data_IF_795748153386
#
_entry.id   IF_795748153386
#
_cell.length_a   1.000
_cell.length_b   1.000
_cell.length_c   1.000
_cell.angle_alpha   90.00
_cell.angle_beta   90.00
_cell.angle_gamma   90.00
#
_symmetry.space_group_name_H-M   'P 1'
#
loop_
_entity.id
_entity.type
_entity.pdbx_description
1 polymer ?
#
# COMPACT_ATOMS: atom_id res chain seq x y z
N UNK A 1 -26.70 48.69 42.22
CA UNK A 1 -25.05 47.77 42.23
C UNK A 1 -24.88 47.34 41.65
N UNK A 2 -24.06 46.98 40.49
CA UNK A 2 -23.87 45.82 40.34
C UNK A 2 -23.38 44.86 41.46
N UNK A 3 -23.24 43.50 41.17
CA UNK A 3 -23.09 42.72 42.08
C UNK A 3 -22.29 41.57 41.11
N UNK A 4 -21.41 41.26 41.02
CA UNK A 4 -20.35 40.04 40.37
C UNK A 4 -20.76 38.78 41.04
N UNK A 5 -22.08 37.77 40.36
CA UNK A 5 -22.49 36.52 40.69
C UNK A 5 -21.26 35.30 40.38
N UNK A 6 -20.33 35.72 39.41
CA UNK A 6 -19.43 34.55 39.40
C UNK A 6 -18.66 34.58 37.99
N UNK A 7 -17.67 34.37 37.80
CA UNK A 7 -16.02 34.30 36.64
C UNK A 7 -16.23 33.14 36.55
N UNK A 8 -15.44 32.80 34.91
CA UNK A 8 -15.19 31.02 34.72
C UNK A 8 -14.30 31.61 33.30
N UNK A 9 -13.55 30.07 32.95
CA UNK A 9 -13.15 30.48 31.92
C UNK A 9 -13.61 29.54 30.52
N UNK A 10 -13.56 30.27 29.55
CA UNK A 10 -14.38 29.59 28.70
C UNK A 10 -13.21 28.37 28.02
N UNK A 11 -13.71 27.31 28.08
CA UNK A 11 -12.85 26.18 27.61
C UNK A 11 -12.74 26.02 26.16
N UNK A 12 -14.42 25.89 25.03
CA UNK A 12 -14.37 26.07 23.53
C UNK A 12 -15.01 26.87 23.25
N UNK A 13 -14.38 28.06 22.73
CA UNK A 13 -14.60 29.37 22.19
C UNK A 13 -15.84 28.97 20.99
N UNK A 14 -16.35 28.05 20.46
CA UNK A 14 -17.25 27.89 19.48
C UNK A 14 -17.89 26.07 19.98
N UNK A 15 -18.46 25.86 21.18
CA UNK A 15 -19.43 24.46 21.35
C UNK A 15 -20.62 24.20 20.53
N UNK A 16 -20.45 23.18 20.36
CA UNK A 16 -21.55 22.22 19.77
C UNK A 16 -23.11 21.79 20.89
N UNK A 17 -23.79 21.82 20.39
CA UNK A 17 -24.45 21.26 21.65
C UNK A 17 -25.33 20.46 21.93
N UNK A 18 -24.66 19.89 23.17
CA UNK A 18 -24.72 19.01 23.76
C UNK A 18 -25.93 18.32 24.85
N UNK A 19 -26.19 17.14 24.85
CA UNK A 19 -27.09 16.79 26.32
C UNK A 19 -26.63 16.85 27.79
N UNK A 20 -27.53 17.54 28.47
CA UNK A 20 -27.18 17.45 29.83
C UNK A 20 -26.61 16.22 30.38
N UNK A 21 -25.86 16.38 31.02
CA UNK A 21 -25.34 15.27 32.17
C UNK A 21 -24.09 13.98 31.10
N UNK A 22 -23.94 14.15 29.98
CA UNK A 22 -23.47 13.01 29.17
C UNK A 22 -22.12 12.76 29.42
N UNK A 23 -22.11 11.78 30.49
CA UNK A 23 -20.25 11.57 31.18
C UNK A 23 -19.18 11.45 30.05
N UNK A 24 -19.37 11.45 28.54
CA UNK A 24 -18.48 11.20 27.56
C UNK A 24 -18.21 12.71 27.48
N UNK A 25 -19.08 13.63 27.72
CA UNK A 25 -18.50 15.05 27.45
C UNK A 25 -18.01 15.66 28.63
N UNK A 26 -18.62 15.41 29.64
CA UNK A 26 -18.30 15.55 30.50
C UNK A 26 -16.81 15.11 31.39
N UNK A 27 -16.22 13.91 30.89
CA UNK A 27 -14.77 13.79 30.50
C UNK A 27 -14.00 14.26 29.75
N UNK A 28 -14.44 14.93 28.68
CA UNK A 28 -13.50 15.54 27.78
C UNK A 28 -13.32 17.06 27.98
N UNK A 29 -14.61 17.83 28.45
CA UNK A 29 -14.60 18.97 29.19
C UNK A 29 -13.44 19.01 30.73
N UNK A 30 -13.36 17.78 31.59
CA UNK A 30 -12.30 17.67 32.67
C UNK A 30 -11.01 18.01 32.06
N UNK A 31 -10.41 17.03 30.76
CA UNK A 31 -9.64 16.73 30.30
C UNK A 31 -8.89 18.27 29.85
N UNK A 32 -9.72 18.83 29.13
CA UNK A 32 -9.73 20.69 28.44
C UNK A 32 -9.78 21.16 29.83
N UNK A 33 -9.87 20.73 30.73
CA UNK A 33 -9.58 21.87 32.34
C UNK A 33 -8.34 21.29 33.16
N UNK A 34 -8.30 20.39 33.07
CA UNK A 34 -6.93 19.90 33.57
C UNK A 34 -5.90 18.89 33.19
N UNK A 35 -5.65 18.84 32.05
CA UNK A 35 -5.09 17.66 30.84
C UNK A 35 -4.18 18.62 30.27
N UNK A 36 -3.13 18.37 30.36
CA UNK A 36 -1.70 19.04 29.38
C UNK A 36 -2.14 18.70 28.12
N UNK A 37 -0.73 19.23 27.52
CA UNK A 37 -1.28 19.61 26.34
C UNK A 37 -1.20 18.19 25.21
N UNK A 38 -0.54 17.50 25.37
CA UNK A 38 -0.40 15.85 24.84
C UNK A 38 -1.65 15.40 25.07
N UNK A 39 -2.62 15.27 26.30
CA UNK A 39 -3.77 15.12 26.65
C UNK A 39 -4.82 15.39 25.42
N UNK A 40 -4.72 17.01 25.56
CA UNK A 40 -5.45 17.57 24.60
C UNK A 40 -5.03 17.29 23.09
N UNK A 41 -4.25 17.08 22.37
CA UNK A 41 -3.53 16.82 20.82
C UNK A 41 -4.40 15.08 21.10
N UNK A 42 -4.59 14.58 21.93
CA UNK A 42 -4.94 12.81 21.78
C UNK A 42 -6.41 12.91 21.81
N UNK A 43 -7.20 13.64 22.56
CA UNK A 43 -8.65 13.85 22.73
C UNK A 43 -8.94 14.71 21.22
N UNK A 44 -8.19 16.03 20.59
CA UNK A 44 -8.60 16.52 19.67
C UNK A 44 -8.16 15.39 18.18
N UNK A 45 -7.14 14.82 18.08
CA UNK A 45 -7.00 13.69 17.17
C UNK A 45 -7.89 12.80 17.18
N UNK A 46 -8.48 12.15 18.22
CA UNK A 46 -9.59 11.14 18.31
C UNK A 46 -10.97 11.58 17.47
N UNK A 47 -11.55 12.86 18.23
CA UNK A 47 -12.96 13.57 17.88
C UNK A 47 -12.23 14.12 16.70
N UNK A 48 -11.93 14.06 16.02
CA UNK A 48 -11.28 15.04 14.68
C UNK A 48 -12.37 14.10 13.66
N UNK A 49 -12.77 15.60 12.57
CA UNK A 49 -13.73 14.40 11.20
C UNK A 49 -12.78 13.53 10.66
N UNK A 50 -11.20 13.76 10.21
CA UNK A 50 -10.45 13.47 9.71
C UNK A 50 -9.83 12.42 10.17
N UNK A 51 -9.00 11.50 9.63
CA UNK A 51 -8.65 10.42 10.60
C UNK A 51 -6.73 10.89 10.43
N UNK A 52 -6.06 11.70 9.71
CA UNK A 52 -4.84 12.24 9.43
C UNK A 52 -5.47 13.57 9.61
N UNK A 53 -4.52 14.64 10.78
CA UNK A 53 -4.90 15.89 10.73
C UNK A 53 -3.62 16.73 11.01
N UNK A 54 -3.29 17.48 10.08
CA UNK A 54 -2.06 18.62 10.15
C UNK A 54 -1.74 18.86 11.43
N UNK A 55 -0.47 19.67 11.31
CA UNK A 55 0.16 20.00 12.59
C UNK A 55 -0.30 21.42 12.60
N UNK A 56 -0.55 22.29 11.39
CA UNK A 56 -1.03 23.48 11.48
C UNK A 56 -2.58 23.80 12.11
N UNK A 57 -3.34 22.82 11.56
CA UNK A 57 -4.73 22.09 12.08
C UNK A 57 -4.35 22.48 13.98
N UNK A 58 -3.41 21.28 13.92
CA UNK A 58 -3.50 21.21 15.65
C UNK A 58 -3.54 22.61 16.24
N UNK A 59 -2.33 22.91 16.34
CA UNK A 59 -1.78 24.38 16.83
C UNK A 59 -2.89 25.29 16.72
N UNK A 60 -3.50 25.73 15.41
CA UNK A 60 -4.55 26.87 15.37
C UNK A 60 -5.87 25.99 16.13
N UNK A 61 -6.28 25.24 15.93
CA UNK A 61 -7.88 24.60 16.70
C UNK A 61 -7.84 24.66 17.97
N UNK A 62 -5.92 24.38 18.92
CA UNK A 62 -6.13 24.23 20.08
C UNK A 62 -5.26 25.12 20.69
N UNK A 63 -5.00 26.49 20.21
CA UNK A 63 -4.00 27.46 20.21
C UNK A 63 -3.16 27.25 21.26
N UNK A 64 -2.05 26.37 20.43
CA UNK A 64 -1.07 25.96 20.98
C UNK A 64 0.70 27.13 20.67
N UNK A 65 1.01 26.76 21.27
CA UNK A 65 2.59 27.58 20.52
C UNK A 65 3.26 26.78 19.68
N UNK A 66 3.63 26.69 18.69
CA UNK A 66 4.89 26.17 17.80
C UNK A 66 5.59 25.47 18.79
N UNK A 67 6.29 25.67 19.52
CA UNK A 67 7.59 24.78 20.33
C UNK A 67 6.69 24.12 21.04
N UNK A 68 5.15 24.05 22.08
CA UNK A 68 4.85 23.30 22.84
C UNK A 68 4.28 22.17 21.98
N UNK A 69 3.74 22.53 20.88
CA UNK A 69 3.21 22.02 20.03
C UNK A 69 4.18 20.76 19.46
N UNK A 70 5.37 21.13 19.27
CA UNK A 70 6.25 20.53 18.40
C UNK A 70 6.79 19.20 19.42
N UNK A 71 7.04 19.97 21.21
CA UNK A 71 7.15 19.18 21.87
C UNK A 71 6.35 18.06 22.21
N UNK A 72 5.29 17.94 22.33
CA UNK A 72 3.98 17.24 22.77
C UNK A 72 3.75 16.76 21.65
N UNK A 73 3.79 16.55 20.50
CA UNK A 73 3.71 15.44 19.38
C UNK A 73 4.91 15.06 19.09
N UNK A 74 6.14 15.11 19.46
CA UNK A 74 7.13 14.42 19.21
C UNK A 74 7.29 13.35 21.26
N UNK A 75 6.65 14.11 21.88
CA UNK A 75 6.53 12.86 22.81
C UNK A 75 5.79 11.93 22.63
N UNK A 76 4.70 12.57 21.76
CA UNK A 76 3.14 11.71 21.63
C UNK A 76 3.79 10.31 20.46
N UNK A 77 4.48 11.05 19.70
CA UNK A 77 4.76 10.22 18.47
C UNK A 77 6.33 9.06 19.00
N UNK A 78 6.82 9.48 20.25
CA UNK A 78 8.00 8.41 20.68
C UNK A 78 7.27 7.46 21.69
N UNK A 79 6.11 8.13 22.32
CA UNK A 79 5.27 7.12 23.41
C UNK A 79 4.67 5.95 22.54
N UNK A 80 4.30 6.23 20.75
CA UNK A 80 3.73 5.10 20.13
C UNK A 80 2.03 5.99 20.11
N UNK A 81 1.48 6.75 20.74
CA UNK A 81 0.10 7.17 21.23
C UNK A 81 -0.42 8.02 19.75
N UNK A 82 0.26 8.72 19.25
CA UNK A 82 0.51 8.65 17.65
C UNK A 82 0.88 8.24 16.89
N UNK A 83 1.01 8.33 15.54
CA UNK A 83 1.90 8.15 14.21
C UNK A 83 2.25 9.61 13.42
N UNK A 84 2.90 9.56 13.08
CA UNK A 84 3.14 10.73 12.11
C UNK A 84 3.20 10.52 10.58
N UNK A 85 2.91 11.20 10.03
CA UNK A 85 2.60 10.86 8.31
C UNK A 85 2.91 11.77 7.21
N UNK A 86 3.22 11.88 5.77
CA UNK A 86 3.08 13.02 5.24
C UNK A 86 2.18 13.98 5.54
N UNK A 87 1.17 13.63 6.01
CA UNK A 87 -0.23 14.39 5.76
C UNK A 87 -0.12 15.64 7.00
N UNK A 88 0.50 14.50 8.29
CA UNK A 88 0.18 14.98 8.99
C UNK A 88 0.25 13.95 10.60
N UNK A 89 -1.01 14.04 11.44
CA UNK A 89 -0.73 13.06 12.90
C UNK A 89 -2.04 12.39 12.79
N UNK A 90 -1.81 10.62 13.44
CA UNK A 90 -2.72 10.15 12.96
C UNK A 90 -3.06 9.59 14.70
N UNK A 91 -4.05 9.42 15.66
CA UNK A 91 -4.24 8.98 16.95
C UNK A 91 -4.09 6.80 16.67
N UNK A 92 -3.49 6.66 17.46
CA UNK A 92 -3.01 5.01 17.65
C UNK A 92 -4.26 4.47 16.95
N UNK A 93 -5.19 4.21 18.08
CA UNK A 93 -7.04 4.00 18.27
C UNK A 93 -7.33 4.16 16.71
N UNK A 94 -7.22 5.29 16.27
CA UNK A 94 -8.21 5.34 14.40
C UNK A 94 -6.76 4.30 13.61
N UNK A 95 -5.44 4.36 13.96
CA UNK A 95 -4.51 4.08 12.98
C UNK A 95 -4.57 2.09 13.02
N UNK A 96 -4.90 1.14 14.30
CA UNK A 96 -5.48 0.62 14.37
C UNK A 96 -7.08 0.04 14.13
N UNK A 97 -8.03 1.03 13.98
CA UNK A 97 -9.53 0.50 13.40
C UNK A 97 -8.95 0.45 11.89
N UNK A 98 -8.22 1.33 10.92
CA UNK A 98 -8.16 1.39 10.07
C UNK A 98 -7.68 -0.37 9.27
N UNK A 99 -6.14 -0.41 10.14
CA UNK A 99 -5.45 -1.35 10.00
C UNK A 99 -6.43 -2.87 9.91
N UNK A 100 -6.70 -3.07 10.65
CA UNK A 100 -8.22 -4.12 11.82
C UNK A 100 -9.01 -4.24 10.09
N UNK A 101 -9.52 -3.20 9.63
CA UNK A 101 -10.57 -3.74 8.60
C UNK A 101 -9.70 -3.71 7.38
N UNK A 102 -8.03 -3.37 6.89
CA UNK A 102 -7.93 -3.52 6.02
C UNK A 102 -6.78 -4.92 6.01
N UNK A 103 -6.08 -5.31 7.20
CA UNK A 103 -6.33 -6.93 7.42
C UNK A 103 -7.39 -7.74 7.46
N UNK A 104 -9.05 -7.50 7.44
CA UNK A 104 -9.74 -7.81 7.56
C UNK A 104 -10.02 -8.20 5.70
N UNK A 105 -9.99 -7.35 4.62
CA UNK A 105 -10.41 -7.22 3.73
C UNK A 105 -9.03 -7.87 2.98
N UNK A 106 -7.88 -7.75 2.88
CA UNK A 106 -6.80 -8.34 2.94
C UNK A 106 -7.10 -10.30 2.84
N UNK A 107 -7.35 -10.61 4.11
CA UNK A 107 -7.87 -11.94 4.65
C UNK A 107 -9.22 -12.64 3.68
N UNK A 108 -10.27 -11.62 3.74
CA UNK A 108 -10.96 -12.10 2.44
C UNK A 108 -10.89 -12.41 1.08
N UNK A 109 -10.21 -11.71 0.81
CA UNK A 109 -9.47 -11.09 -0.64
C UNK A 109 -8.96 -12.93 -0.87
N UNK A 110 -7.83 -13.16 -0.13
CA UNK A 110 -6.91 -13.92 0.21
C UNK A 110 -7.77 -15.35 -0.03
N UNK A 111 -8.76 -15.94 0.69
CA UNK A 111 -9.51 -16.64 0.97
C UNK A 111 -10.47 -16.75 -0.46
N UNK A 112 -10.45 -16.00 -1.19
CA UNK A 112 -11.41 -15.75 -2.13
C UNK A 112 -10.18 -16.20 -3.61
N UNK A 113 -9.40 -14.95 -3.31
CA UNK A 113 -8.05 -15.38 -4.50
C UNK A 113 -6.98 -16.14 -4.73
N UNK A 114 -7.29 -17.53 -4.03
CA UNK A 114 -5.90 -17.85 -3.50
C UNK A 114 -5.12 -17.86 -4.02
N UNK A 115 -4.13 -17.61 -5.36
CA UNK A 115 -3.66 -17.38 -6.36
C UNK A 115 -2.88 -15.69 -6.67
N UNK A 116 -4.14 -15.12 -6.06
CA UNK A 116 -3.39 -13.25 -6.03
C UNK A 116 -2.96 -12.88 -4.86
N UNK A 117 -1.47 -12.23 -5.13
CA UNK A 117 -0.53 -12.40 -4.21
C UNK A 117 -1.19 -11.12 -3.43
N UNK A 118 -1.86 -9.91 -4.07
CA UNK A 118 -2.73 -8.91 -2.97
C UNK A 118 -3.56 -8.24 -4.21
N UNK A 119 -4.10 -7.08 -3.10
CA UNK A 119 -5.29 -6.12 -3.50
C UNK A 119 -4.43 -5.09 -4.29
N UNK A 120 -4.56 -4.34 -5.24
CA UNK A 120 -4.20 -2.97 -6.37
C UNK A 120 -4.75 -1.97 -5.27
N UNK A 121 -3.74 -1.12 -4.58
CA UNK A 121 -4.11 0.50 -4.09
C UNK A 121 -5.49 0.74 -4.06
N UNK A 122 -5.78 1.01 -5.72
CA UNK A 122 -6.87 1.51 -6.26
C UNK A 122 -8.19 1.15 -5.73
N UNK A 123 -8.09 -0.48 -5.65
CA UNK A 123 -9.59 -1.11 -5.10
C UNK A 123 -9.45 -1.18 -3.39
N UNK A 124 -8.54 -0.82 -2.68
CA UNK A 124 -8.08 -0.27 -1.61
C UNK A 124 -8.94 0.44 -1.30
N UNK A 125 -8.47 1.94 -1.75
CA UNK A 125 -9.09 3.06 -1.43
C UNK A 125 -10.62 3.25 -1.89
N UNK A 126 -11.41 2.76 -3.04
CA UNK A 126 -12.54 2.44 -3.24
C UNK A 126 -13.33 1.86 -1.89
N UNK A 127 -12.88 0.93 -1.13
CA UNK A 127 -13.50 0.51 -0.15
C UNK A 127 -13.67 0.98 1.75
N UNK A 128 -12.71 2.14 1.43
CA UNK A 128 -12.43 2.93 2.40
C UNK A 128 -13.24 4.41 2.65
N UNK A 129 -14.19 4.58 3.31
CA UNK A 129 -15.15 5.96 3.61
C UNK A 129 -13.89 7.37 3.96
N UNK A 130 -12.50 7.04 3.33
CA UNK A 130 -11.50 8.09 3.63
C UNK A 130 -10.85 8.82 2.24
N UNK A 131 -10.66 10.00 2.76
CA UNK A 131 -10.12 10.02 1.42
C UNK A 131 -9.21 9.86 0.58
N UNK A 132 -8.69 9.91 -0.81
CA UNK A 132 -7.42 9.19 -1.50
C UNK A 132 -6.31 9.47 -0.84
N UNK A 133 -6.22 10.44 -0.48
CA UNK A 133 -4.80 11.05 0.21
C UNK A 133 -4.51 10.34 1.48
N UNK A 134 -5.48 10.41 2.22
CA UNK A 134 -5.58 9.42 3.50
C UNK A 134 -5.31 7.74 3.40
N UNK A 135 -6.15 7.41 2.42
CA UNK A 135 -5.80 6.17 2.53
C UNK A 135 -4.71 5.67 2.17
N UNK A 136 -3.74 6.11 1.15
CA UNK A 136 -2.74 5.81 0.73
C UNK A 136 -1.58 5.83 1.73
N UNK A 137 -1.35 7.19 2.09
CA UNK A 137 -0.23 7.90 3.50
C UNK A 137 -0.80 6.32 5.05
N UNK A 138 -2.08 5.89 5.20
CA UNK A 138 -1.84 5.04 5.90
C UNK A 138 -1.36 3.37 5.35
N UNK A 139 -1.63 3.48 3.54
CA UNK A 139 -0.88 2.10 3.60
C UNK A 139 0.73 2.44 3.57
N UNK A 140 0.95 3.40 3.55
CA UNK A 140 2.58 3.71 3.17
C UNK A 140 2.84 3.48 5.21
N UNK A 141 2.48 4.49 5.85
CA UNK A 141 2.88 4.29 7.35
C UNK A 141 2.31 2.44 7.40
N UNK A 142 1.44 1.92 7.14
CA UNK A 142 1.51 0.13 7.66
C UNK A 142 2.56 -0.66 6.99
N UNK A 143 3.07 -0.08 5.59
CA UNK A 143 4.54 -0.72 5.03
C UNK A 143 5.58 -0.60 6.43
N UNK A 144 5.44 0.86 6.52
CA UNK A 144 6.87 1.60 6.80
C UNK A 144 6.78 0.26 8.58
N UNK A 145 5.36 0.25 8.74
CA UNK A 145 5.47 -0.46 9.99
C UNK A 145 5.71 -2.01 9.97
N UNK A 146 6.13 -2.63 8.76
CA UNK A 146 5.73 -3.79 8.38
C UNK A 146 4.47 -4.61 8.65
N UNK A 147 3.42 -4.07 8.76
CA UNK A 147 1.98 -4.55 9.14
C UNK A 147 1.41 -5.38 7.83
N UNK A 148 1.67 -4.82 6.72
CA UNK A 148 1.34 -5.29 5.39
C UNK A 148 2.93 -5.05 4.76
N UNK A 149 2.64 -5.62 2.94
CA UNK A 149 3.62 -5.77 2.16
C UNK A 149 3.38 -4.95 1.20
N UNK A 150 4.16 -4.48 -0.12
CA UNK A 150 3.89 -4.15 -1.06
C UNK A 150 4.85 -4.83 -1.98
N UNK A 151 3.72 -5.42 -3.12
CA UNK A 151 4.62 -6.31 -4.06
C UNK A 151 3.85 -5.31 -5.10
N UNK A 152 4.96 -5.14 -6.53
CA UNK A 152 4.33 -3.80 -7.31
C UNK A 152 3.45 -2.48 -6.79
N UNK A 153 1.96 -3.07 -7.53
CA UNK A 153 1.03 -2.17 -7.38
C UNK A 153 0.16 -2.33 -6.24
N UNK A 154 0.71 -4.08 -5.41
CA UNK A 154 -0.63 -4.87 -4.74
C UNK A 154 0.30 -4.86 -3.21
N UNK A 155 -1.27 -4.43 -2.90
CA UNK A 155 -0.72 -4.85 -1.01
C UNK A 155 -1.04 -5.94 -0.51
N UNK A 156 -0.54 -6.73 0.18
CA UNK A 156 -0.71 -8.25 0.68
C UNK A 156 -0.85 -8.15 2.37
N UNK A 157 -1.19 -8.89 3.16
CA UNK A 157 -0.85 -9.81 4.24
C UNK A 157 0.67 -10.20 3.98
N UNK A 158 1.70 -9.35 5.14
CA UNK A 158 2.75 -9.48 5.48
C UNK A 158 3.24 -10.87 5.32
N UNK A 159 2.50 -12.08 5.40
CA UNK A 159 3.33 -13.37 6.09
C UNK A 159 2.67 -14.16 4.75
N UNK A 160 1.72 -13.65 4.39
CA UNK A 160 0.45 -14.28 2.56
C UNK A 160 1.75 -14.99 1.95
N UNK A 161 1.39 -16.19 1.53
CA UNK A 161 2.73 -16.84 0.53
C UNK A 161 0.93 -18.03 -0.31
N UNK A 162 1.36 -17.07 -1.53
CA UNK A 162 0.68 -18.19 -2.62
C UNK A 162 1.33 -19.71 -2.59
N UNK A 163 0.12 -20.54 -1.83
CA UNK A 163 -0.29 -22.01 -1.81
C UNK A 163 -0.67 -22.67 -3.10
N UNK A 164 0.31 -23.49 -3.68
CA UNK A 164 -0.27 -24.30 -5.07
C UNK A 164 -0.25 -25.32 -4.63
N UNK A 165 -1.70 -26.23 -4.62
CA UNK A 165 -2.43 -27.27 -4.88
C UNK A 165 -1.09 -28.37 -5.64
N UNK A 166 -1.05 -29.50 -5.65
CA UNK A 166 -0.14 -31.26 -6.51
C UNK A 166 -0.19 -30.50 -8.15
N UNK A 167 -1.87 -30.50 -8.41
CA UNK A 167 -2.05 -29.78 -10.07
C UNK A 167 -1.58 -28.67 -10.10
N UNK A 168 -1.53 -27.62 -9.84
CA UNK A 168 -0.92 -26.09 -9.50
C UNK A 168 0.43 -26.21 -9.26
N UNK A 169 0.66 -27.28 -8.77
CA UNK A 169 2.39 -26.89 -9.61
C UNK A 169 2.97 -28.06 -10.71
N UNK A 170 2.02 -29.04 -10.92
CA UNK A 170 2.50 -29.96 -11.90
C UNK A 170 2.37 -28.86 -13.25
N UNK A 171 1.40 -28.00 -13.38
CA UNK A 171 0.69 -27.12 -14.23
C UNK A 171 1.90 -25.92 -14.38
N UNK A 172 2.54 -25.20 -13.27
CA UNK A 172 2.97 -24.73 -12.97
C UNK A 172 4.84 -24.68 -13.80
N UNK A 173 5.05 -26.28 -13.44
CA UNK A 173 6.22 -27.13 -13.94
C UNK A 173 6.14 -27.11 -15.27
N UNK A 174 4.72 -27.19 -16.07
CA UNK A 174 4.93 -27.47 -17.25
C UNK A 174 4.97 -26.11 -17.84
N UNK A 175 4.38 -24.90 -17.77
CA UNK A 175 4.23 -24.09 -18.37
C UNK A 175 5.99 -23.37 -18.54
N UNK A 176 6.32 -23.12 -16.88
CA UNK A 176 8.01 -23.18 -16.49
C UNK A 176 8.70 -23.44 -17.55
N UNK A 177 8.97 -24.88 -17.71
CA UNK A 177 9.52 -25.72 -18.40
C UNK A 177 9.13 -25.07 -20.07
N UNK A 178 7.94 -24.70 -20.79
CA UNK A 178 7.60 -24.97 -21.85
C UNK A 178 8.14 -23.21 -22.45
N UNK A 179 8.31 -22.29 -21.36
CA UNK A 179 8.89 -20.57 -21.39
C UNK A 179 10.31 -20.82 -21.47
N UNK A 180 11.15 -21.86 -20.52
CA UNK A 180 12.62 -22.18 -21.22
C UNK A 180 13.04 -22.85 -22.13
N UNK A 181 12.21 -23.62 -22.36
CA UNK A 181 12.43 -24.88 -24.03
C UNK A 181 12.08 -23.38 -24.95
N UNK A 182 11.46 -22.67 -24.79
CA UNK A 182 10.66 -21.61 -25.78
C UNK A 182 11.97 -20.79 -26.35
N UNK A 183 12.65 -20.56 -25.19
CA UNK A 183 13.94 -19.47 -25.03
C UNK A 183 13.03 -17.87 -25.83
N UNK A 184 13.88 -17.42 -26.12
CA UNK A 184 13.64 -16.13 -26.97
C UNK A 184 12.46 -16.01 -27.90
N UNK A 185 11.73 -17.44 -28.22
CA UNK A 185 10.07 -17.32 -29.41
C UNK A 185 9.30 -18.11 -28.47
N UNK A 186 9.21 -17.92 -27.20
CA UNK A 186 8.33 -18.66 -26.34
C UNK A 186 6.60 -19.07 -26.70
N UNK A 187 5.85 -19.89 -25.93
CA UNK A 187 4.72 -19.97 -26.44
C UNK A 187 3.21 -18.44 -25.82
N UNK A 188 2.68 -18.25 -26.70
CA UNK A 188 1.92 -17.51 -26.42
C UNK A 188 0.90 -17.82 -25.25
N UNK A 189 0.46 -16.67 -24.39
CA UNK A 189 -0.39 -16.69 -23.35
C UNK A 189 -1.64 -18.07 -23.49
N UNK A 190 -2.39 -17.87 -24.87
CA UNK A 190 -3.18 -18.83 -25.45
C UNK A 190 -2.90 -19.96 -25.66
N UNK A 191 -1.60 -20.63 -26.51
CA UNK A 191 -0.90 -21.93 -26.21
C UNK A 191 -0.35 -22.36 -24.79
N UNK A 192 -0.10 -21.51 -23.78
CA UNK A 192 0.49 -21.86 -22.69
C UNK A 192 -0.65 -22.13 -21.71
N UNK A 193 -1.71 -21.76 -21.89
CA UNK A 193 -3.11 -21.75 -21.04
C UNK A 193 -4.05 -22.79 -21.80
N UNK A 194 -4.17 -23.48 -22.82
CA UNK A 194 -5.07 -23.84 -23.92
C UNK A 194 -6.40 -23.32 -23.83
N UNK A 195 -6.07 -21.63 -23.19
CA UNK A 195 -7.54 -20.85 -22.52
C UNK A 195 -8.59 -21.60 -21.80
N UNK A 196 -7.82 -22.60 -20.93
CA UNK A 196 -8.14 -23.07 -19.41
C UNK A 196 -8.20 -21.65 -18.72
N UNK A 197 -9.58 -21.22 -18.09
CA UNK A 197 -9.37 -20.16 -17.15
C UNK A 197 -8.40 -20.31 -15.84
N UNK A 198 -8.23 -21.56 -15.25
CA UNK A 198 -7.62 -22.29 -14.28
C UNK A 198 -6.02 -22.18 -14.66
N UNK A 199 -5.85 -22.35 -15.80
CA UNK A 199 -4.26 -22.17 -16.44
C UNK A 199 -3.84 -20.53 -16.30
N UNK A 200 -4.60 -20.01 -16.85
CA UNK A 200 -4.52 -18.57 -16.94
C UNK A 200 -4.48 -18.09 -15.36
N UNK A 201 -5.29 -18.23 -14.61
CA UNK A 201 -5.55 -17.26 -13.53
C UNK A 201 -4.05 -18.03 -12.53
N UNK A 202 -3.40 -18.97 -12.76
CA UNK A 202 -2.03 -19.68 -12.03
C UNK A 202 -0.72 -18.82 -13.08
N UNK A 203 -0.85 -19.27 -14.10
CA UNK A 203 -0.18 -18.18 -14.92
C UNK A 203 0.17 -16.70 -14.79
N UNK A 204 -1.06 -15.89 -14.12
CA UNK A 204 -0.84 -14.60 -14.02
C UNK A 204 -0.36 -14.37 -12.14
N UNK A 205 -0.40 -15.46 -11.72
CA UNK A 205 0.17 -15.37 -10.15
C UNK A 205 1.90 -16.11 -10.44
N UNK A 206 2.20 -16.17 -11.25
CA UNK A 206 3.91 -16.47 -11.67
C UNK A 206 4.07 -15.21 -11.87
N UNK A 207 3.46 -14.35 -12.64
CA UNK A 207 4.02 -13.17 -13.49
C UNK A 207 4.90 -12.01 -11.88
N UNK A 208 5.96 -11.43 -11.94
CA UNK A 208 6.20 -10.78 -11.41
C UNK A 208 7.31 -11.57 -10.07
N UNK A 209 7.15 -12.89 -10.34
CA UNK A 209 8.33 -13.89 -9.58
C UNK A 209 9.17 -14.35 -10.62
N UNK A 210 8.77 -15.99 -11.48
CA UNK A 210 9.66 -16.40 -12.20
C UNK A 210 9.11 -16.16 -13.91
N UNK A 211 7.78 -15.16 -13.99
CA UNK A 211 7.73 -14.58 -15.26
C UNK A 211 7.60 -13.78 -15.79
N UNK A 212 7.65 -12.81 -16.66
CA UNK A 212 7.61 -11.43 -17.07
C UNK A 212 6.89 -11.86 -18.00
N UNK A 213 5.60 -10.05 -17.99
CA UNK A 213 5.08 -10.07 -18.92
C UNK A 213 5.03 -9.18 -19.94
N UNK A 214 5.35 -9.21 -21.48
CA UNK A 214 6.35 -8.05 -22.21
C UNK A 214 4.63 -7.92 -23.08
N UNK A 215 3.62 -8.20 -23.54
CA UNK A 215 2.36 -7.89 -23.75
C UNK A 215 0.91 -8.71 -23.07
N UNK A 216 -0.04 -7.82 -23.68
CA UNK A 216 -1.04 -8.40 -23.74
C UNK A 216 -1.39 -10.26 -24.12
N UNK A 217 0.14 -10.65 -24.87
CA UNK A 217 -0.22 -12.21 -25.44
C UNK A 217 0.61 -12.82 -25.25
N UNK A 218 2.09 -11.85 -24.65
CA UNK A 218 3.39 -12.93 -24.54
C UNK A 218 4.01 -12.48 -22.88
N UNK A 219 4.32 -13.67 -22.65
CA UNK A 219 5.14 -13.54 -21.44
C UNK A 219 6.62 -14.07 -21.47
N UNK A 220 7.08 -14.23 -20.34
CA UNK A 220 8.97 -14.61 -20.50
C UNK A 220 9.17 -15.25 -19.42
N UNK A 221 9.77 -16.20 -18.89
CA UNK A 221 10.65 -16.49 -18.37
C UNK A 221 11.88 -15.72 -17.54
N UNK A 222 11.72 -15.43 -16.66
CA UNK A 222 13.08 -14.17 -15.85
C UNK A 222 14.21 -14.86 -16.31
N UNK A 223 14.71 -16.46 -16.36
CA UNK A 223 16.04 -16.55 -16.74
C UNK A 223 16.48 -16.33 -18.35
N UNK A 224 15.64 -16.29 -19.10
CA UNK A 224 15.40 -15.76 -20.45
C UNK A 224 15.94 -14.16 -20.24
N UNK A 225 15.03 -13.76 -19.84
CA UNK A 225 14.89 -12.17 -19.98
C UNK A 225 16.78 -11.85 -19.65
N UNK A 226 16.97 -12.30 -18.41
CA UNK A 226 18.63 -12.12 -18.03
C UNK A 226 19.55 -12.77 -19.01
N UNK A 227 19.06 -14.09 -19.75
CA UNK A 227 20.18 -14.07 -21.02
C UNK A 227 20.32 -12.93 -21.67
N UNK A 228 19.13 -12.14 -22.11
CA UNK A 228 18.98 -11.72 -23.36
C UNK A 228 19.61 -10.07 -22.40
N UNK A 229 19.57 -9.82 -21.29
CA UNK A 229 20.38 -8.65 -20.49
C UNK A 229 21.78 -8.80 -20.78
N UNK A 230 22.32 -10.28 -20.36
CA UNK A 230 23.91 -10.86 -20.86
C UNK A 230 24.11 -10.70 -22.29
N UNK A 231 23.17 -11.02 -23.28
CA UNK A 231 23.96 -10.95 -24.59
C UNK A 231 23.60 -9.17 -25.10
N UNK A 232 23.01 -8.41 -24.63
CA UNK A 232 23.35 -7.14 -24.83
C UNK A 232 23.99 -6.50 -24.50
N UNK A 233 24.70 -6.87 -23.02
CA UNK A 233 25.53 -5.94 -22.88
C UNK A 233 27.00 -6.55 -23.69
N UNK A 234 27.07 -7.83 -23.42
CA UNK A 234 28.32 -8.60 -24.26
C UNK A 234 28.44 -7.70 -25.79
N UNK A 235 27.05 -7.35 -26.47
CA UNK A 235 27.44 -6.79 -27.51
C UNK A 235 27.77 -5.17 -27.35
N UNK A 236 27.71 -4.20 -26.24
CA UNK A 236 27.90 -3.04 -26.10
C UNK A 236 29.35 -3.32 -25.56
N UNK A 237 29.83 -4.03 -24.88
CA UNK A 237 31.17 -4.24 -24.89
C UNK A 237 32.09 -3.77 -26.29
N UNK A 238 31.80 -4.05 -27.54
CA UNK A 238 32.37 -4.12 -28.91
C UNK A 238 31.66 -3.00 -29.33
N UNK A 239 30.41 -2.86 -29.27
CA UNK A 239 29.71 -1.65 -30.37
C UNK A 239 28.89 -0.69 -29.47
N UNK A 240 28.49 0.13 -29.96
CA UNK A 240 28.01 2.22 -29.73
C UNK A 240 26.75 1.79 -29.82
N UNK A 241 26.15 0.49 -30.78
CA UNK A 241 24.90 1.03 -30.62
C UNK A 241 24.28 -0.56 -31.47
N UNK A 242 23.14 -0.87 -30.73
CA UNK A 242 22.23 -1.94 -31.56
C UNK A 242 21.47 -2.13 -32.23
N UNK A 243 21.10 -2.63 -33.09
CA UNK A 243 20.02 -2.72 -34.12
C UNK A 243 19.03 -4.07 -33.61
N UNK A 244 17.74 -3.70 -34.23
CA UNK A 244 16.27 -4.31 -34.02
C UNK A 244 17.20 -5.95 -34.73
N UNK A 245 18.19 -5.81 -35.95
CA UNK A 245 18.58 -6.96 -36.55
C UNK A 245 19.75 -7.54 -35.77
N UNK A 246 20.36 -7.12 -35.42
CA UNK A 246 21.58 -7.40 -34.82
C UNK A 246 20.73 -8.71 -33.65
N UNK A 247 20.06 -7.91 -32.51
CA UNK A 247 19.42 -8.43 -31.46
C UNK A 247 18.81 -9.58 -31.94
N UNK A 248 18.03 -9.85 -33.03
CA UNK A 248 17.54 -10.83 -33.22
C UNK A 248 18.05 -11.65 -33.83
N UNK A 249 19.39 -11.62 -34.86
CA UNK A 249 20.33 -12.44 -34.91
C UNK A 249 20.80 -13.21 -34.03
N UNK A 250 21.82 -12.57 -32.77
CA UNK A 250 22.35 -12.94 -31.79
C UNK A 250 21.11 -13.94 -30.60
N UNK A 251 20.03 -13.75 -30.76
CA UNK A 251 18.61 -14.12 -29.98
C UNK A 251 18.00 -15.16 -30.24
N UNK A 252 18.29 -15.37 -32.00
CA UNK A 252 17.58 -16.27 -32.81
C UNK A 252 16.18 -15.88 -32.63
N UNK A 253 15.50 -15.07 -32.83
CA UNK A 253 14.41 -14.57 -32.05
C UNK A 253 13.56 -14.18 -33.25
N UNK A 254 12.57 -14.09 -33.55
CA UNK A 254 11.59 -13.41 -34.86
C UNK A 254 11.16 -11.30 -34.01
N UNK A 255 11.22 -10.83 -35.15
CA UNK A 255 11.01 -9.62 -35.36
C UNK A 255 9.94 -9.11 -34.08
N UNK A 256 8.91 -9.77 -33.88
CA UNK A 256 7.73 -9.46 -32.94
C UNK A 256 8.31 -9.37 -31.28
N UNK A 257 9.21 -10.73 -31.16
CA UNK A 257 9.46 -11.00 -29.71
C UNK A 257 10.71 -10.15 -29.59
N UNK A 258 11.46 -10.03 -30.43
CA UNK A 258 12.64 -9.04 -30.42
C UNK A 258 12.18 -7.23 -29.74
N UNK A 259 11.17 -6.92 -30.77
CA UNK A 259 10.78 -5.77 -30.28
C UNK A 259 9.99 -5.63 -28.69
N UNK A 260 9.11 -6.99 -28.26
CA UNK A 260 8.39 -6.82 -27.22
C UNK A 260 10.09 -7.06 -25.58
N UNK A 261 10.92 -7.84 -26.06
CA UNK A 261 11.74 -8.13 -25.24
C UNK A 261 12.58 -6.57 -24.95
N UNK A 262 12.52 -5.95 -25.98
CA UNK A 262 13.51 -4.87 -25.79
C UNK A 262 13.06 -3.26 -25.50
N UNK A 263 11.56 -3.98 -25.55
CA UNK A 263 10.50 -2.78 -24.91
C UNK A 263 10.50 -2.40 -23.87
N UNK A 264 10.98 -4.16 -22.83
CA UNK A 264 10.26 -4.06 -21.70
C UNK A 264 11.49 -3.39 -21.00
#
# INVERSE_FOLDING_TARGET
>A
PMVTIGGGVILDASPRKHSRFNEEILEKLKVQLEGNSGDLIQNYLLSHANYIVSKKDIIKDLQLSEGEAATELDELVTSGNIFETNLGYIHKKKYDEVLEKLKKLLADYHKRYKLKVGIPKVEIISKFKLSQKEVLELIELFIKNNEVRLEGNLVAEKDFVVNYDKKQLAEKARIEKELLNGGFTPPTIKELTNGVKASLELLDSLVDNTIIRLDADLVLHLDVLTKAIEQVNEHFENAEKMTLAEFRDITGSSRKYSIAILEY
#
